data_IF_515633412552
#
_entry.id   IF_515633412552
#
_cell.length_a   1.000
_cell.length_b   1.000
_cell.length_c   1.000
_cell.angle_alpha   90.00
_cell.angle_beta   90.00
_cell.angle_gamma   90.00
#
_symmetry.space_group_name_H-M   'P 1'
#
loop_
_entity.id
_entity.type
_entity.pdbx_description
1 polymer ?
#
# COMPACT_ATOMS: atom_id res chain seq x y z
N UNK A 1 -5.34 15.82 20.15
CA UNK A 1 -5.62 14.83 19.66
C UNK A 1 -4.90 13.95 20.36
N UNK A 2 -6.00 12.59 20.84
CA UNK A 2 -4.90 11.37 21.49
C UNK A 2 -4.41 11.03 20.63
N UNK A 3 -2.70 10.01 20.88
CA UNK A 3 -1.82 9.62 19.85
C UNK A 3 -2.81 8.14 19.31
N UNK A 4 -3.30 7.37 20.19
CA UNK A 4 -3.79 6.12 19.40
C UNK A 4 -5.14 6.30 18.72
N UNK A 5 -5.64 7.76 18.86
CA UNK A 5 -6.47 7.99 18.29
C UNK A 5 -6.39 8.51 16.87
N UNK A 6 -4.90 9.69 16.70
CA UNK A 6 -4.44 9.53 15.75
C UNK A 6 -4.25 8.59 14.81
N UNK A 7 -3.26 7.27 15.29
CA UNK A 7 -2.66 6.51 14.77
C UNK A 7 -4.23 5.51 13.60
N UNK A 8 -5.03 5.45 15.03
CA UNK A 8 -6.47 4.93 13.89
C UNK A 8 -6.91 5.03 13.04
N UNK A 9 -6.89 7.19 12.50
CA UNK A 9 -7.47 7.89 11.40
C UNK A 9 -6.43 7.50 10.31
N UNK A 10 -4.74 7.14 10.41
CA UNK A 10 -4.04 6.61 9.65
C UNK A 10 -4.01 5.47 9.20
N UNK A 11 -4.93 4.24 9.78
CA UNK A 11 -4.67 3.15 9.26
C UNK A 11 -5.82 2.89 8.50
N UNK A 12 -6.98 4.30 9.39
CA UNK A 12 -8.39 4.10 8.41
C UNK A 12 -7.89 4.69 7.01
N UNK A 13 -7.55 5.60 6.74
CA UNK A 13 -7.33 6.10 5.29
C UNK A 13 -6.39 5.46 4.71
N UNK A 14 -5.72 4.76 5.09
CA UNK A 14 -4.60 3.66 4.54
C UNK A 14 -5.59 2.39 3.93
N UNK A 15 -6.57 1.76 4.89
CA UNK A 15 -7.54 1.23 4.45
C UNK A 15 -8.21 0.98 3.84
N UNK A 16 -9.08 2.75 3.12
CA UNK A 16 -9.87 3.34 2.26
C UNK A 16 -9.23 3.16 1.12
N UNK A 17 -7.81 3.65 0.97
CA UNK A 17 -7.03 3.28 -0.19
C UNK A 17 -7.10 2.36 -0.83
N UNK A 18 -6.58 1.45 0.24
CA UNK A 18 -6.33 0.02 -0.47
C UNK A 18 -7.51 -0.84 -0.69
N UNK A 19 -8.83 -0.30 -0.36
CA UNK A 19 -10.26 -0.98 -0.96
C UNK A 19 -10.18 -0.48 -2.43
N UNK A 20 -10.13 0.78 -2.34
CA UNK A 20 -10.21 1.49 -3.63
C UNK A 20 -9.41 1.38 -5.08
N UNK A 21 -8.61 1.26 -4.47
CA UNK A 21 -7.39 0.83 -5.24
C UNK A 21 -7.42 -0.47 -5.82
N UNK A 22 -7.78 -1.51 -4.41
CA UNK A 22 -8.06 -2.59 -4.97
C UNK A 22 -9.16 -2.98 -6.09
N UNK A 23 -10.44 -2.31 -5.70
CA UNK A 23 -11.41 -2.22 -6.77
C UNK A 23 -10.68 -1.63 -7.83
N UNK A 24 -9.71 -0.68 -7.87
CA UNK A 24 -9.94 -0.34 -9.30
C UNK A 24 -9.22 -1.50 -10.22
N UNK A 25 -8.35 -2.21 -9.54
CA UNK A 25 -7.57 -3.26 -10.35
C UNK A 25 -8.29 -4.15 -10.69
N UNK A 26 -9.65 -4.27 -9.92
CA UNK A 26 -10.38 -5.63 -10.31
C UNK A 26 -11.04 -5.52 -11.39
N UNK A 27 -12.04 -3.74 -11.47
CA UNK A 27 -12.63 -3.47 -12.39
C UNK A 27 -12.64 -3.19 -13.49
N UNK A 28 -11.25 -2.32 -13.63
CA UNK A 28 -10.29 -1.35 -14.18
C UNK A 28 -8.87 -1.96 -14.42
N UNK A 29 -8.32 -2.77 -14.46
CA UNK A 29 -6.63 -3.26 -14.99
C UNK A 29 -5.83 -2.95 -15.67
N UNK A 30 -6.37 -2.85 -17.03
CA UNK A 30 -5.75 -2.29 -18.21
C UNK A 30 -5.37 -0.69 -18.05
N UNK A 31 -6.50 0.18 -17.35
CA UNK A 31 -6.59 1.50 -17.07
C UNK A 31 -5.82 2.19 -16.30
N UNK A 32 -5.70 1.23 -15.14
CA UNK A 32 -4.69 1.46 -13.94
C UNK A 32 -3.21 0.97 -14.25
N UNK A 33 -2.89 0.08 -14.94
CA UNK A 33 -1.59 0.15 -15.91
C UNK A 33 -1.25 0.86 -16.64
N UNK A 34 -2.17 1.64 -17.29
CA UNK A 34 -1.86 2.42 -18.38
C UNK A 34 -1.25 3.63 -17.87
N UNK A 35 -2.02 4.13 -16.49
CA UNK A 35 -1.32 5.16 -15.67
C UNK A 35 0.00 4.92 -15.30
N UNK A 36 0.77 3.83 -14.87
CA UNK A 36 1.99 3.33 -14.56
C UNK A 36 3.16 3.28 -15.92
N UNK A 37 2.29 3.33 -17.10
CA UNK A 37 3.35 2.98 -18.44
C UNK A 37 3.54 2.01 -18.42
N UNK A 38 2.76 0.76 -18.15
CA UNK A 38 2.90 -0.05 -18.41
C UNK A 38 1.54 -0.92 -19.79
N UNK A 39 1.87 -1.84 -20.67
CA UNK A 39 1.37 -2.00 -22.02
C UNK A 39 0.66 -3.36 -22.18
N UNK A 40 -0.41 -3.39 -23.00
CA UNK A 40 -1.27 -4.87 -23.41
C UNK A 40 -1.01 -6.38 -22.59
N UNK A 41 -1.73 -6.32 -21.64
CA UNK A 41 -1.57 -7.47 -21.05
C UNK A 41 -2.45 -8.55 -21.28
N UNK A 42 -1.73 -9.67 -21.61
CA UNK A 42 -3.25 -11.04 -22.74
C UNK A 42 -3.96 -11.86 -21.24
N UNK A 43 -4.68 -12.67 -21.71
CA UNK A 43 -6.10 -12.80 -20.74
C UNK A 43 -5.30 -13.43 -19.13
N UNK A 44 -4.20 -14.02 -19.17
CA UNK A 44 -4.03 -14.70 -17.87
C UNK A 44 -2.77 -13.81 -17.04
N UNK A 45 -2.01 -13.07 -17.94
CA UNK A 45 -1.29 -11.80 -17.16
C UNK A 45 -2.49 -11.04 -16.67
N UNK A 46 -3.54 -10.56 -17.45
CA UNK A 46 -4.46 -9.80 -16.76
C UNK A 46 -5.36 -10.54 -15.47
N UNK A 47 -5.44 -11.71 -15.44
CA UNK A 47 -5.88 -12.24 -14.33
C UNK A 47 -5.14 -11.98 -13.21
N UNK A 48 -3.67 -12.61 -13.65
CA UNK A 48 -2.92 -12.22 -12.38
C UNK A 48 -2.55 -10.93 -12.01
N UNK A 49 -2.70 -9.66 -12.53
CA UNK A 49 -3.09 -8.57 -12.05
C UNK A 49 -4.17 -8.20 -11.01
N UNK A 50 -4.98 -8.98 -11.81
CA UNK A 50 -6.53 -8.55 -10.71
C UNK A 50 -6.61 -9.29 -9.59
N UNK A 51 -6.24 -10.74 -9.62
CA UNK A 51 -5.57 -11.35 -8.53
C UNK A 51 -4.90 -10.81 -7.49
N UNK A 52 -3.27 -10.31 -7.91
CA UNK A 52 -2.31 -9.94 -6.85
C UNK A 52 -2.53 -8.71 -6.82
N UNK A 53 -2.72 -7.52 -7.45
CA UNK A 53 -2.93 -6.10 -7.25
C UNK A 53 -4.22 -6.04 -6.94
N UNK A 54 -5.59 -6.33 -7.25
CA UNK A 54 -6.69 -6.18 -6.82
C UNK A 54 -7.17 -7.06 -5.66
N UNK A 55 -7.64 -8.41 -5.83
CA UNK A 55 -7.69 -9.25 -4.92
C UNK A 55 -6.56 -9.02 -3.69
N UNK A 56 -5.53 -8.84 -3.38
CA UNK A 56 -4.64 -8.99 -2.45
C UNK A 56 -4.85 -7.51 -1.65
N UNK A 57 -4.90 -6.37 -2.43
CA UNK A 57 -4.90 -5.01 -2.18
C UNK A 57 -6.72 -4.91 -0.96
N UNK A 58 -7.53 -5.48 -2.17
CA UNK A 58 -8.76 -5.25 -1.10
C UNK A 58 -8.89 -6.38 -0.04
N UNK A 59 -8.44 -6.99 -0.18
CA UNK A 59 -8.54 -8.18 1.14
C UNK A 59 -7.72 -7.53 2.06
N UNK A 60 -6.39 -7.03 1.93
CA UNK A 60 -5.69 -6.14 3.23
C UNK A 60 -6.21 -5.05 3.36
N UNK A 61 -7.15 -4.31 2.69
CA UNK A 61 -7.75 -2.91 3.16
C UNK A 61 -9.08 -3.08 3.75
N UNK A 62 -9.95 -4.37 3.34
CA UNK A 62 -10.58 -4.95 4.16
C UNK A 62 -10.11 -5.64 5.48
N UNK A 63 -9.38 -6.41 5.95
CA UNK A 63 -8.94 -6.69 7.12
C UNK A 63 -8.67 -5.48 8.00
N UNK A 64 -7.92 -4.64 7.39
CA UNK A 64 -7.48 -2.90 8.38
C UNK A 64 -9.08 -2.27 8.89
N UNK A 65 -9.66 -2.72 7.71
CA UNK A 65 -10.94 -1.32 8.31
C UNK A 65 -11.74 -2.18 9.19
N UNK A 66 -11.81 -3.69 9.43
CA UNK A 66 -12.00 -4.81 10.29
C UNK A 66 -11.45 -4.95 11.83
N UNK A 67 -10.32 -4.77 11.92
CA UNK A 67 -9.57 -4.27 12.93
C UNK A 67 -10.00 -3.35 13.87
N UNK A 68 -10.08 -1.82 12.71
CA UNK A 68 -10.39 -0.75 13.49
C UNK A 68 -12.20 -0.66 13.83
N UNK A 69 -13.10 -1.12 13.38
CA UNK A 69 -14.62 -1.38 13.60
C UNK A 69 -14.09 -2.29 15.01
N UNK A 70 -13.83 -3.12 14.91
CA UNK A 70 -13.51 -4.28 16.50
C UNK A 70 -12.63 -3.79 17.66
N UNK A 71 -12.18 -2.44 16.90
CA UNK A 71 -10.89 -1.88 18.13
C UNK A 71 -9.70 -2.71 18.47
N UNK A 72 -9.45 -3.17 17.19
CA UNK A 72 -8.20 -4.33 17.94
C UNK A 72 -7.18 -3.23 18.33
N UNK A 73 -6.19 -4.06 18.69
CA UNK A 73 -4.43 -3.08 18.66
C UNK A 73 -4.21 -2.38 17.87
N UNK A 74 -4.34 -1.30 17.51
CA UNK A 74 -3.89 -0.79 16.22
C UNK A 74 -2.33 -0.34 16.40
N UNK A 75 -1.44 -0.97 17.15
CA UNK A 75 0.30 -0.93 17.10
C UNK A 75 0.18 -2.25 16.03
N UNK A 76 -0.35 -3.22 16.04
CA UNK A 76 -0.44 -4.54 15.08
C UNK A 76 -0.47 -3.88 13.86
N UNK A 77 -1.86 -3.49 13.45
CA UNK A 77 -1.56 -2.96 12.38
C UNK A 77 -1.05 -1.57 11.72
N UNK A 78 -0.66 -0.90 12.85
CA UNK A 78 0.72 0.44 12.27
C UNK A 78 1.79 -0.59 12.00
N UNK A 79 2.49 -2.15 12.80
CA UNK A 79 3.48 -2.46 12.35
C UNK A 79 3.29 -2.91 10.81
N UNK A 80 2.36 -3.81 11.14
CA UNK A 80 1.91 -4.68 9.26
C UNK A 80 2.09 -3.66 8.47
N UNK A 81 1.39 -2.16 8.02
CA UNK A 81 1.65 -1.13 7.29
C UNK A 81 3.28 -0.89 7.19
N UNK A 82 4.15 -0.73 8.55
CA UNK A 82 5.60 -0.69 8.21
C UNK A 82 6.14 -1.59 7.22
N UNK A 83 5.84 -2.79 7.52
CA UNK A 83 6.60 -3.67 7.08
C UNK A 83 6.73 -3.87 5.72
N UNK A 84 5.39 -3.67 5.22
CA UNK A 84 4.56 -3.29 3.65
C UNK A 84 5.25 -2.65 2.99
N UNK A 85 5.18 -1.23 3.85
CA UNK A 85 5.68 -0.07 3.07
C UNK A 85 6.75 0.10 2.95
N UNK A 86 7.65 -0.83 3.69
CA UNK A 86 9.46 -1.00 3.72
C UNK A 86 9.47 -1.92 2.98
N UNK A 87 9.13 -2.46 2.55
CA UNK A 87 8.67 -4.14 1.37
C UNK A 87 8.90 -3.76 0.07
N UNK A 88 7.64 -2.66 -0.04
CA UNK A 88 7.22 -2.05 -1.68
C UNK A 88 8.29 -1.25 -1.93
N UNK A 89 8.39 0.24 -0.89
CA UNK A 89 9.45 1.09 -1.58
C UNK A 89 11.22 0.55 -1.13
N UNK A 90 11.47 -0.70 -0.44
CA UNK A 90 12.72 -1.07 -0.51
C UNK A 90 13.32 -1.62 -1.96
N UNK A 91 12.02 -2.35 -2.88
CA UNK A 91 12.16 -2.80 -3.48
C UNK A 91 12.10 -1.87 -4.80
N UNK A 92 11.36 -0.59 -4.69
CA UNK A 92 11.61 0.32 -5.78
C UNK A 92 12.35 0.97 -5.81
N UNK A 93 13.30 1.56 -4.64
CA UNK A 93 14.48 1.91 -4.48
C UNK A 93 15.35 1.14 -5.28
N UNK A 94 15.72 -0.29 -4.44
CA UNK A 94 16.53 -0.95 -5.58
C UNK A 94 16.83 -1.06 -6.76
N UNK A 95 15.13 -1.05 -7.05
CA UNK A 95 14.86 -1.42 -9.11
C UNK A 95 15.20 -0.12 -9.48
N UNK A 96 15.17 1.06 -8.44
CA UNK A 96 15.23 2.15 -9.51
C UNK A 96 16.81 2.64 -9.57
N UNK A 97 17.98 1.96 -8.72
CA UNK A 97 19.47 1.90 -8.52
C UNK A 97 20.03 1.83 -9.98
N UNK A 98 19.32 0.40 -10.09
CA UNK A 98 19.50 -0.54 -11.40
C UNK A 98 18.65 -0.26 -12.61
N UNK A 99 18.12 0.56 -12.31
CA UNK A 99 17.33 0.87 -13.89
C UNK A 99 18.20 1.46 -15.00
N UNK A 100 17.97 0.64 -15.92
CA UNK A 100 18.68 1.92 -17.39
C UNK A 100 18.35 3.03 -17.69
N UNK A 101 17.10 3.29 -17.12
CA UNK A 101 16.22 4.64 -17.06
C UNK A 101 15.42 4.70 -15.99
N UNK A 102 15.94 5.83 -14.96
CA UNK A 102 15.60 6.24 -13.72
C UNK A 102 13.91 6.73 -14.25
N UNK A 103 13.22 6.86 -13.47
CA UNK A 103 11.43 7.11 -13.76
C UNK A 103 11.39 7.87 -12.02
N UNK A 104 11.33 9.45 -12.25
CA UNK A 104 11.03 10.06 -11.04
C UNK A 104 9.91 9.64 -10.35
N UNK A 105 8.50 9.35 -10.81
CA UNK A 105 7.27 8.56 -10.77
C UNK A 105 7.64 7.48 -9.29
N UNK A 106 8.88 6.62 -10.14
CA UNK A 106 9.17 5.41 -9.37
C UNK A 106 10.08 5.81 -7.96
N UNK A 107 10.79 7.25 -8.36
CA UNK A 107 11.68 7.22 -6.89
C UNK A 107 10.72 7.74 -6.14
N UNK A 108 9.63 8.84 -6.47
CA UNK A 108 9.01 9.38 -5.62
C UNK A 108 8.17 8.97 -4.72
N UNK A 109 7.42 7.84 -6.01
CA UNK A 109 6.54 6.67 -5.02
C UNK A 109 7.03 5.73 -4.01
N UNK A 110 8.82 5.54 -4.21
CA UNK A 110 9.55 4.32 -3.22
C UNK A 110 10.22 5.55 -1.76
N UNK A 111 10.00 6.94 -1.70
CA UNK A 111 10.71 7.72 -0.65
C UNK A 111 9.13 8.12 0.40
N UNK A 112 8.25 7.78 -0.50
CA UNK A 112 6.69 8.44 -0.03
C UNK A 112 6.32 6.93 1.17
N UNK A 113 7.01 5.99 0.47
CA UNK A 113 6.04 4.27 0.95
C UNK A 113 7.66 4.03 2.16
N UNK A 114 8.52 4.34 1.94
CA UNK A 114 9.71 4.10 3.11
C UNK A 114 9.20 5.39 4.10
N UNK A 115 8.86 6.72 3.88
CA UNK A 115 8.74 7.46 4.75
C UNK A 115 7.31 7.08 5.37
N UNK A 116 6.04 6.32 5.00
CA UNK A 116 5.20 6.02 5.68
C UNK A 116 5.42 4.75 6.47
N UNK A 117 6.58 4.27 5.99
CA UNK A 117 6.68 3.11 6.81
C UNK A 117 7.26 3.72 8.36
N UNK A 118 8.51 4.91 8.38
CA UNK A 118 9.13 5.06 9.61
C UNK A 118 7.99 5.76 10.48
N UNK A 119 7.08 6.75 9.69
CA UNK A 119 6.01 7.43 10.63
C UNK A 119 4.79 6.59 10.98
N UNK A 120 4.62 5.40 10.49
CA UNK A 120 3.94 4.09 10.97
C UNK A 120 4.72 3.85 12.13
N UNK A 121 5.94 3.14 12.22
CA UNK A 121 6.81 2.65 13.21
C UNK A 121 7.16 3.52 14.14
N UNK A 122 7.24 4.82 14.18
CA UNK A 122 7.29 6.34 14.92
C UNK A 122 5.58 6.11 15.97
N UNK A 123 4.94 6.29 15.20
CA UNK A 123 3.19 5.99 15.99
C UNK A 123 3.05 5.18 16.61
N UNK A 124 3.55 3.72 16.14
CA UNK A 124 3.00 2.69 16.66
C UNK A 124 4.68 2.68 18.20
N UNK A 125 5.54 3.22 18.45
CA UNK A 125 6.16 3.13 19.55
C UNK A 125 5.59 4.14 20.67
N UNK A 126 5.30 5.44 20.05
CA UNK A 126 4.53 6.43 20.62
C UNK A 126 2.87 6.25 21.07
N UNK A 127 2.12 4.85 20.96
CA UNK A 127 1.08 4.49 21.43
C UNK A 127 1.62 3.30 22.45
N UNK A 128 2.51 2.36 22.59
CA UNK A 128 3.31 1.47 23.60
C UNK A 128 3.20 2.34 24.75
#
# INVERSE_FOLDING_TARGET
MNIDKFGRIVVAIVAAMLVLVGLAYLLFPVEVLSLTGQFTLDGDALLDVRATYGGFQLGLGLFLLVQILRRENIVFSLHLLAVIFLSVGGVRLVGSIFAVEMSYLHLGAALAEVASAAGCMILSVKII
#
